data_IF_937940084803
#
_entry.id   IF_937940084803
#
_cell.length_a   1.000
_cell.length_b   1.000
_cell.length_c   1.000
_cell.angle_alpha   90.00
_cell.angle_beta   90.00
_cell.angle_gamma   90.00
#
_symmetry.space_group_name_H-M   'P 1'
#
loop_
_entity.id
_entity.type
_entity.pdbx_description
1 polymer ?
#
# COMPACT_ATOMS: atom_id res chain seq x y z
N UNK A 1 17.32 21.75 -1.57
CA UNK A 1 16.40 21.43 -1.76
C UNK A 1 16.06 20.33 -1.51
N UNK A 2 15.24 20.09 -0.90
CA UNK A 2 15.45 18.14 -0.54
C UNK A 2 13.79 18.64 -0.45
N UNK A 3 13.69 17.08 -2.09
CA UNK A 3 11.97 17.26 -2.66
C UNK A 3 11.31 17.10 -1.02
N UNK A 4 10.47 18.23 -1.51
CA UNK A 4 9.02 17.42 -0.60
C UNK A 4 8.29 16.50 -1.14
N UNK A 5 8.14 15.62 0.08
CA UNK A 5 7.82 14.21 0.03
C UNK A 5 6.17 14.43 0.00
N UNK A 6 5.27 13.97 -0.90
CA UNK A 6 3.80 14.28 -0.20
C UNK A 6 3.36 12.97 0.56
N UNK A 7 2.83 13.11 1.48
CA UNK A 7 2.25 12.03 2.80
C UNK A 7 0.63 11.73 2.67
N UNK A 8 0.76 10.44 2.44
CA UNK A 8 -0.67 9.89 2.22
C UNK A 8 -1.47 9.29 3.42
N UNK A 9 -0.32 9.49 4.31
CA UNK A 9 -0.95 9.28 5.81
C UNK A 9 -2.13 9.47 6.32
N UNK A 10 -2.81 8.06 6.65
CA UNK A 10 -4.09 8.42 7.33
C UNK A 10 -5.75 9.09 6.17
N UNK A 11 -4.85 8.78 4.85
CA UNK A 11 -6.13 9.74 3.92
C UNK A 11 -7.25 9.35 3.62
N UNK A 12 -7.53 7.87 4.34
CA UNK A 12 -8.73 6.87 3.59
C UNK A 12 -9.05 6.12 5.53
N UNK A 13 -8.38 6.87 6.36
CA UNK A 13 -8.98 5.88 7.85
C UNK A 13 -10.25 5.82 8.22
N UNK A 14 -10.65 4.96 8.43
CA UNK A 14 -11.96 4.76 8.90
C UNK A 14 -12.94 5.27 8.18
N UNK A 15 -12.78 4.47 6.91
CA UNK A 15 -13.11 5.35 5.32
C UNK A 15 -14.15 4.16 4.75
N UNK A 16 -14.87 3.70 5.75
CA UNK A 16 -15.91 2.33 5.96
C UNK A 16 -16.41 1.65 4.57
N UNK A 17 -17.16 2.91 3.57
CA UNK A 17 -17.55 2.71 2.33
C UNK A 17 -17.06 3.27 1.35
N UNK A 18 -15.94 3.04 1.44
CA UNK A 18 -15.02 3.87 0.54
C UNK A 18 -14.60 2.82 -0.41
N UNK A 19 -14.95 2.63 -1.42
CA UNK A 19 -14.47 1.77 -2.70
C UNK A 19 -14.36 2.40 -4.16
N UNK A 20 -13.95 3.71 -4.44
CA UNK A 20 -14.17 4.46 -5.55
C UNK A 20 -12.79 4.17 -6.58
N UNK A 21 -12.95 4.07 -7.47
CA UNK A 21 -12.06 4.00 -8.27
C UNK A 21 -10.84 5.59 -8.56
N UNK A 22 -9.64 4.50 -7.82
CA UNK A 22 -8.33 5.57 -7.69
C UNK A 22 -7.15 4.85 -8.39
N UNK A 23 -7.30 3.79 -9.41
CA UNK A 23 -6.29 3.25 -10.13
C UNK A 23 -5.40 4.32 -11.05
N UNK A 24 -5.77 5.48 -11.09
CA UNK A 24 -5.73 6.41 -11.72
C UNK A 24 -4.40 7.31 -10.91
N UNK A 25 -4.36 7.22 -9.75
CA UNK A 25 -3.52 8.16 -9.19
C UNK A 25 -2.05 8.15 -9.31
N UNK A 26 -1.56 9.84 -9.11
CA UNK A 26 -0.19 9.60 -9.15
C UNK A 26 0.27 9.96 -8.03
N UNK A 27 0.95 8.52 -7.41
CA UNK A 27 1.43 8.78 -6.16
C UNK A 27 3.05 8.55 -6.20
N UNK A 28 3.51 8.73 -6.71
CA UNK A 28 4.84 8.87 -7.48
C UNK A 28 6.28 9.43 -6.82
N UNK A 29 4.99 10.69 -5.88
CA UNK A 29 6.01 11.51 -5.40
C UNK A 29 5.80 11.55 -3.99
N UNK A 30 4.99 10.72 -3.28
CA UNK A 30 4.61 9.81 -2.02
C UNK A 30 5.86 9.44 -1.08
N UNK A 31 6.05 10.25 -0.17
CA UNK A 31 7.31 9.37 0.78
C UNK A 31 6.56 8.61 1.81
N UNK A 32 5.19 9.07 2.35
CA UNK A 32 4.53 8.17 3.63
C UNK A 32 3.33 7.38 2.84
N UNK A 33 2.85 5.95 3.10
CA UNK A 33 1.59 5.70 2.93
C UNK A 33 0.80 5.02 3.88
N UNK A 34 1.78 5.50 5.29
CA UNK A 34 1.21 4.54 6.48
C UNK A 34 -0.36 4.57 6.89
N UNK A 35 -1.22 3.50 6.99
CA UNK A 35 -2.46 3.81 7.37
C UNK A 35 -3.32 4.47 6.62
N UNK A 36 -2.70 4.20 5.80
CA UNK A 36 -3.46 5.17 4.40
C UNK A 36 -5.10 4.73 3.93
N UNK A 37 -5.56 3.09 4.10
CA UNK A 37 -6.69 2.64 4.03
C UNK A 37 -6.88 1.82 5.36
N UNK A 38 -6.55 2.61 6.39
CA UNK A 38 -6.59 1.71 7.87
C UNK A 38 -8.26 1.99 8.32
N UNK A 39 -8.84 0.37 8.64
CA UNK A 39 -10.38 0.51 8.67
C UNK A 39 -10.89 0.80 7.44
N UNK A 40 -10.38 0.57 6.30
CA UNK A 40 -11.05 0.33 5.06
C UNK A 40 -12.12 -0.43 4.70
N UNK A 41 -12.79 -0.82 5.79
CA UNK A 41 -14.08 -1.96 4.91
C UNK A 41 -13.96 -2.58 3.64
N UNK A 42 -14.91 -1.70 2.89
CA UNK A 42 -15.03 -1.77 1.47
C UNK A 42 -14.23 -2.00 0.57
N UNK A 43 -12.89 -1.40 0.90
CA UNK A 43 -12.12 -0.87 0.01
C UNK A 43 -10.81 -2.02 -0.76
N UNK A 44 -11.38 -1.90 -1.79
CA UNK A 44 -10.93 -3.31 -3.40
C UNK A 44 -11.22 -3.24 -4.62
N UNK A 45 -10.21 -1.88 -4.71
CA UNK A 45 -9.70 -1.59 -5.81
C UNK A 45 -8.29 -2.02 -5.94
N UNK A 46 -7.93 -2.02 -7.54
CA UNK A 46 -6.69 -2.52 -8.24
C UNK A 46 -6.21 -1.18 -8.47
N UNK A 47 -5.06 -0.93 -7.57
CA UNK A 47 -3.68 -0.16 -6.92
C UNK A 47 -2.67 -0.45 -7.30
N UNK A 48 -2.32 -2.08 -8.12
CA UNK A 48 -1.14 -2.74 -8.20
C UNK A 48 -0.26 -1.87 -9.70
N UNK A 49 -0.57 -0.56 -9.93
CA UNK A 49 0.15 0.37 -10.97
C UNK A 49 0.03 1.39 -10.07
N UNK A 50 0.69 1.33 -8.89
CA UNK A 50 0.54 2.50 -8.07
C UNK A 50 2.15 2.55 -8.37
N UNK A 51 3.10 3.73 -8.64
CA UNK A 51 4.43 3.71 -8.76
C UNK A 51 4.32 4.22 -7.47
N UNK A 52 5.01 3.38 -6.15
CA UNK A 52 5.42 3.57 -4.79
C UNK A 52 6.98 3.52 -4.42
N UNK A 53 7.69 3.72 -5.75
CA UNK A 53 9.33 3.27 -5.19
C UNK A 53 10.13 4.53 -4.62
N UNK A 54 9.31 5.57 -4.10
CA UNK A 54 9.49 6.45 -2.82
C UNK A 54 9.41 6.69 -1.71
N UNK A 55 8.07 5.85 -1.23
CA UNK A 55 7.52 5.80 -0.44
C UNK A 55 8.90 4.89 0.74
N UNK A 56 8.88 5.26 1.80
CA UNK A 56 9.80 5.38 3.11
C UNK A 56 8.79 4.51 4.30
N UNK A 57 7.60 4.26 3.86
CA UNK A 57 6.55 4.40 5.42
C UNK A 57 5.60 3.42 4.61
N UNK A 58 4.99 2.53 4.77
CA UNK A 58 4.06 1.63 4.67
C UNK A 58 3.30 0.96 5.85
N UNK A 59 3.71 1.49 7.09
CA UNK A 59 2.95 0.69 8.05
C UNK A 59 1.28 0.37 7.88
N UNK A 60 0.61 -0.61 8.37
CA UNK A 60 -0.15 -1.03 8.51
C UNK A 60 -1.47 -0.06 7.52
N UNK A 61 -0.82 -0.14 6.05
CA UNK A 61 -2.17 0.45 5.00
C UNK A 61 -3.51 0.08 5.12
N UNK A 62 -3.66 -1.79 5.08
CA UNK A 62 -4.43 -2.35 4.78
C UNK A 62 -5.21 -2.85 5.94
N UNK A 63 -4.37 -2.81 7.16
CA UNK A 63 -4.58 -3.33 8.85
C UNK A 63 -6.33 -2.66 8.58
N UNK A 64 -7.26 -3.64 8.89
CA UNK A 64 -9.13 -3.75 8.81
C UNK A 64 -9.67 -3.24 7.86
N UNK A 65 -8.75 -3.52 6.21
CA UNK A 65 -9.81 -3.51 5.23
C UNK A 65 -9.54 -4.88 4.65
N UNK A 66 -10.93 -5.20 5.24
CA UNK A 66 -11.45 -6.80 5.29
C UNK A 66 -11.57 -7.44 3.64
N UNK A 67 -12.59 -6.73 2.81
CA UNK A 67 -12.23 -6.86 1.81
C UNK A 67 -11.72 -7.13 0.53
N UNK A 68 -10.29 -6.42 0.95
CA UNK A 68 -8.90 -6.08 0.31
C UNK A 68 -8.65 -7.43 -0.20
N UNK A 69 -8.24 -7.63 -1.33
CA UNK A 69 -7.84 -8.81 -2.33
C UNK A 69 -7.03 -8.56 -3.12
N UNK A 70 -6.10 -7.78 -3.52
CA UNK A 70 -5.33 -7.39 -4.57
C UNK A 70 -4.22 -7.66 -4.73
N UNK A 71 -3.78 -8.12 -5.85
CA UNK A 71 -2.10 -8.36 -5.86
C UNK A 71 -1.71 -7.36 -6.26
N UNK A 72 -0.40 -6.99 -5.22
CA UNK A 72 0.55 -5.59 -5.07
C UNK A 72 1.81 -6.38 -5.13
N UNK A 73 2.52 -7.01 -5.95
CA UNK A 73 3.61 -7.89 -6.37
C UNK A 73 4.42 -6.71 -7.38
N UNK A 74 3.77 -6.00 -7.97
CA UNK A 74 4.33 -5.31 -8.79
C UNK A 74 4.99 -4.23 -7.85
N UNK A 75 4.61 -4.10 -6.82
CA UNK A 75 5.61 -2.75 -5.68
C UNK A 75 6.17 -3.51 -4.91
N UNK A 76 6.44 -5.08 -4.79
CA UNK A 76 7.85 -5.52 -4.38
C UNK A 76 8.88 -5.66 -5.28
N UNK A 77 8.69 -5.36 -6.13
CA UNK A 77 9.79 -5.89 -7.52
C UNK A 77 10.63 -4.95 -7.79
N UNK A 78 10.38 -3.17 -7.01
CA UNK A 78 10.97 -2.12 -6.67
C UNK A 78 12.54 -2.05 -5.99
N UNK A 79 11.54 -3.36 -5.07
CA UNK A 79 12.63 -2.86 -3.51
C UNK A 79 13.53 -4.36 -3.04
N UNK A 80 14.89 -3.97 -2.59
CA UNK A 80 15.40 -5.10 -2.38
C UNK A 80 15.02 -6.21 -1.11
N UNK A 81 15.60 -7.06 -1.36
CA UNK A 81 15.47 -8.48 0.08
C UNK A 81 16.02 -7.69 1.45
N UNK A 82 16.60 -6.58 1.83
CA UNK A 82 17.17 -5.87 2.71
C UNK A 82 16.40 -5.64 3.39
N UNK A 83 14.62 -5.12 2.87
CA UNK A 83 13.82 -4.19 3.54
C UNK A 83 12.67 -5.30 3.49
N UNK A 84 12.48 -5.30 5.07
CA UNK A 84 11.49 -6.03 5.96
C UNK A 84 9.85 -5.00 5.69
N UNK A 85 9.45 -5.16 4.44
CA UNK A 85 7.96 -4.79 3.96
C UNK A 85 7.28 -6.42 3.93
N UNK A 86 7.40 -7.66 4.78
CA UNK A 86 6.29 -8.66 4.92
C UNK A 86 5.30 -8.10 5.65
N UNK A 87 5.12 -7.17 6.31
CA UNK A 87 3.84 -6.87 7.03
C UNK A 87 3.08 -5.84 6.39
N UNK A 88 3.44 -4.95 5.18
CA UNK A 88 2.89 -4.74 4.23
C UNK A 88 1.81 -5.23 2.94
N UNK A 89 2.18 -6.46 2.53
CA UNK A 89 1.42 -7.69 1.91
C UNK A 89 0.55 -8.97 2.71
N UNK A 90 0.92 -8.77 4.05
CA UNK A 90 0.02 -9.47 4.50
C UNK A 90 -1.33 -9.67 4.55
N UNK A 91 -2.01 -9.02 3.30
CA UNK A 91 -3.84 -9.20 3.16
C UNK A 91 -3.61 -8.89 1.65
N UNK A 92 -2.45 -9.51 0.93
CA UNK A 92 -2.33 -9.11 -0.86
C UNK A 92 -2.07 -10.88 -1.57
N UNK A 93 -2.49 -10.93 -2.14
CA UNK A 93 -1.64 -12.55 -3.04
C UNK A 93 -0.84 -12.31 -3.49
N UNK A 94 0.36 -11.70 -2.53
CA UNK A 94 1.90 -11.81 -2.78
C UNK A 94 2.54 -12.40 -2.30
N UNK A 95 3.14 -14.19 -2.75
CA UNK A 95 3.55 -14.55 -1.67
C UNK A 95 4.85 -13.54 -1.26
N UNK A 96 4.52 -13.88 0.04
CA UNK A 96 5.77 -13.51 1.04
C UNK A 96 7.42 -14.37 0.70
N UNK A 97 8.57 -13.57 0.51
CA UNK A 97 9.63 -14.32 0.02
C UNK A 97 10.24 -14.66 1.55
N UNK A 98 9.76 -14.32 2.39
CA UNK A 98 10.22 -14.86 3.76
C UNK A 98 10.29 -16.41 4.33
N UNK A 99 8.87 -17.25 3.24
CA UNK A 99 8.62 -18.31 3.10
C UNK A 99 8.79 -19.16 2.02
N UNK A 100 10.45 -19.76 2.49
CA UNK A 100 10.78 -20.98 1.98
C UNK A 100 9.99 -21.72 2.42
N UNK A 101 9.10 -22.53 0.93
CA UNK A 101 8.97 -24.14 1.07
C UNK A 101 9.49 -24.95 1.83
#
# INVERSE_FOLDING_TARGET
MCPEEQSFYDMFYDADEFNQDISGWDVSSGGSFGRMFYDADEFNQDISQWDVSRGTSFYKIFYGADEFNQNLCAWGEHYSSDKNYDRMFGNSDCPDTSDPT
#
